data_IF_771667727621
#
_entry.id   IF_771667727621
#
_cell.length_a   1.000
_cell.length_b   1.000
_cell.length_c   1.000
_cell.angle_alpha   90.00
_cell.angle_beta   90.00
_cell.angle_gamma   90.00
#
_symmetry.space_group_name_H-M   'P 1'
#
loop_
_entity.id
_entity.type
_entity.pdbx_description
1 polymer ?
#
# COMPACT_ATOMS: atom_id res chain seq x y z
N UNK A 1 -9.03 -13.12 6.36
CA UNK A 1 -10.24 -13.23 5.05
C UNK A 1 -10.54 -14.50 4.54
N UNK A 2 -9.52 -16.12 5.31
CA UNK A 2 -10.48 -17.09 4.55
C UNK A 2 -12.41 -17.07 5.15
N UNK A 3 -12.89 -18.38 4.40
CA UNK A 3 -12.61 -18.52 3.16
C UNK A 3 -12.36 -18.11 2.08
N UNK A 4 -12.32 -16.99 1.54
CA UNK A 4 -12.34 -15.77 0.68
C UNK A 4 -11.38 -16.09 -0.29
N UNK A 5 -10.18 -16.07 0.84
CA UNK A 5 -8.63 -16.07 0.15
C UNK A 5 -8.00 -17.61 0.22
N UNK A 6 -8.82 -18.71 -0.06
CA UNK A 6 -8.38 -20.06 -0.45
C UNK A 6 -8.18 -20.39 -1.59
N UNK A 7 -8.87 -19.38 -2.74
CA UNK A 7 -8.65 -19.89 -3.50
C UNK A 7 -8.66 -18.42 -5.06
N UNK A 8 -8.62 -17.23 -4.18
CA UNK A 8 -8.44 -16.17 -5.00
C UNK A 8 -7.27 -15.24 -4.01
N UNK A 9 -6.48 -14.81 -4.57
CA UNK A 9 -5.05 -14.02 -3.79
C UNK A 9 -6.20 -12.61 -3.30
N UNK A 10 -5.90 -12.25 -2.24
CA UNK A 10 -6.50 -11.15 -1.54
C UNK A 10 -6.76 -9.71 -2.80
N UNK A 11 -5.20 -9.31 -2.82
CA UNK A 11 -5.28 -8.08 -3.92
C UNK A 11 -6.66 -8.35 -5.25
N UNK A 12 -6.47 -9.80 -5.79
CA UNK A 12 -7.67 -9.71 -6.71
C UNK A 12 -9.04 -9.91 -6.14
N UNK A 13 -9.32 -9.66 -4.62
CA UNK A 13 -10.81 -9.84 -4.09
C UNK A 13 -11.32 -8.58 -4.71
N UNK A 14 -12.81 -8.56 -5.28
CA UNK A 14 -13.62 -7.32 -5.82
C UNK A 14 -14.02 -6.60 -5.33
N UNK A 15 -13.88 -5.10 -5.45
CA UNK A 15 -14.40 -4.31 -4.50
C UNK A 15 -15.25 -3.40 -5.71
N UNK A 16 -16.14 -3.18 -5.54
CA UNK A 16 -17.03 -2.14 -6.20
C UNK A 16 -16.93 -2.97 -7.97
N UNK A 17 -16.66 -4.04 -8.14
CA UNK A 17 -16.41 -4.50 -9.22
C UNK A 17 -15.71 -4.77 -9.97
N UNK A 18 -14.56 -4.61 -9.09
CA UNK A 18 -12.97 -4.55 -9.73
C UNK A 18 -12.19 -4.96 -8.92
N UNK A 19 -11.05 -6.08 -8.96
CA UNK A 19 -10.09 -6.30 -8.26
C UNK A 19 -9.42 -5.13 -7.54
N UNK A 20 -9.40 -4.97 -6.30
CA UNK A 20 -8.60 -4.61 -4.99
C UNK A 20 -7.27 -3.57 -6.19
N UNK A 21 -6.52 -4.64 -6.59
CA UNK A 21 -5.51 -4.35 -7.14
C UNK A 21 -5.66 -3.24 -8.59
N UNK A 22 -6.75 -3.49 -9.21
CA UNK A 22 -6.95 -2.81 -10.72
C UNK A 22 -7.15 -1.20 -9.53
N UNK A 23 -7.36 -1.11 -8.49
CA UNK A 23 -7.99 0.44 -7.93
C UNK A 23 -6.33 1.21 -7.64
N UNK A 24 -5.12 -0.04 -7.31
CA UNK A 24 -4.05 0.43 -6.82
C UNK A 24 -3.34 1.30 -8.26
N UNK A 25 -3.51 -0.52 -9.18
CA UNK A 25 -2.57 0.20 -10.27
C UNK A 25 -3.11 1.12 -10.84
N UNK A 26 -4.55 1.42 -11.33
CA UNK A 26 -4.99 3.00 -12.00
C UNK A 26 -4.36 4.27 -11.48
N UNK A 27 -4.59 3.98 -10.27
CA UNK A 27 -3.71 5.23 -9.67
C UNK A 27 -2.33 5.32 -9.63
N UNK A 28 -1.58 4.30 -9.79
CA UNK A 28 -0.35 4.21 -10.33
C UNK A 28 -0.02 5.02 -11.79
N UNK A 29 -0.85 4.40 -12.23
CA UNK A 29 -0.76 4.71 -14.14
C UNK A 29 -1.09 6.14 -14.00
N UNK A 30 -2.37 6.60 -13.50
CA UNK A 30 -2.54 8.07 -13.21
C UNK A 30 -1.75 8.66 -12.85
N UNK A 31 -0.92 8.24 -11.55
CA UNK A 31 0.47 8.94 -11.22
C UNK A 31 1.73 8.94 -12.22
N UNK A 32 1.58 8.53 -13.45
CA UNK A 32 2.79 8.26 -14.06
C UNK A 32 3.75 7.33 -13.90
N UNK A 33 3.63 6.44 -12.92
CA UNK A 33 4.42 5.42 -12.97
C UNK A 33 4.43 4.24 -14.10
N UNK A 34 5.51 4.04 -14.84
CA UNK A 34 5.85 3.29 -16.09
C UNK A 34 6.45 1.72 -15.34
N UNK A 35 7.12 1.55 -15.05
CA UNK A 35 7.86 0.02 -13.95
C UNK A 35 6.94 -0.22 -12.42
N UNK A 36 6.50 -1.12 -12.76
CA UNK A 36 6.05 -1.92 -11.34
C UNK A 36 6.79 -2.99 -10.90
N UNK A 37 7.09 -3.20 -9.55
CA UNK A 37 7.97 -4.67 -9.15
C UNK A 37 6.89 -5.47 -8.13
N UNK A 38 6.01 -6.14 -8.25
CA UNK A 38 5.01 -7.09 -7.67
C UNK A 38 5.70 -8.28 -6.63
N UNK A 39 6.01 -7.35 -5.69
CA UNK A 39 6.60 -8.80 -4.57
C UNK A 39 5.17 -9.63 -4.22
N UNK A 40 5.27 -11.03 -4.77
CA UNK A 40 4.02 -12.04 -4.46
C UNK A 40 4.75 -12.89 -3.62
N UNK A 41 3.19 -13.83 -2.74
CA UNK A 41 3.82 -15.15 -2.28
C UNK A 41 2.45 -15.86 -2.86
N UNK A 42 1.94 -16.38 -1.94
CA UNK A 42 0.80 -17.21 -1.79
C UNK A 42 -0.39 -16.81 -3.29
N UNK A 43 -0.21 -17.74 -4.13
CA UNK A 43 -0.71 -17.67 -4.92
C UNK A 43 -0.89 -16.50 -6.05
N UNK A 44 0.89 -16.18 -6.14
CA UNK A 44 1.39 -14.93 -6.81
C UNK A 44 0.97 -15.12 -8.39
N UNK A 45 0.80 -16.17 -9.00
CA UNK A 45 0.85 -16.47 -10.27
C UNK A 45 -0.27 -16.14 -10.57
N UNK A 46 -1.18 -16.15 -10.37
CA UNK A 46 -2.33 -15.96 -10.43
C UNK A 46 -2.95 -14.14 -10.81
N UNK A 47 -2.57 -13.14 -9.35
CA UNK A 47 -1.75 -12.10 -9.69
C UNK A 47 -1.06 -11.52 -11.06
N UNK A 48 0.41 -12.14 -11.13
CA UNK A 48 1.21 -12.34 -12.07
C UNK A 48 0.53 -11.99 -13.48
N UNK A 49 -0.37 -13.07 -13.58
CA UNK A 49 -0.79 -13.64 -14.75
C UNK A 49 -1.94 -12.33 -14.90
N UNK A 50 -3.04 -11.66 -13.91
CA UNK A 50 -4.04 -11.20 -13.96
C UNK A 50 -3.28 -9.84 -14.37
N UNK A 51 -2.19 -8.78 -13.89
CA UNK A 51 -1.31 -7.71 -13.98
C UNK A 51 -1.35 -7.60 -15.86
N UNK A 52 -0.19 -8.92 -15.97
CA UNK A 52 0.17 -9.01 -17.25
C UNK A 52 -0.83 -8.70 -18.61
N UNK A 53 -1.98 -9.18 -18.31
CA UNK A 53 -3.20 -9.45 -19.58
C UNK A 53 -3.87 -8.01 -19.11
N UNK A 54 -4.20 -7.40 -17.80
CA UNK A 54 -4.94 -5.99 -17.44
C UNK A 54 -3.99 -4.74 -17.91
N UNK A 55 -2.70 -5.02 -17.20
CA UNK A 55 -1.86 -3.66 -17.57
C UNK A 55 -0.64 -3.95 -18.78
N UNK A 56 -0.99 -4.54 -20.06
CA UNK A 56 0.30 -4.70 -20.69
C UNK A 56 0.96 -3.63 -20.78
N UNK A 57 0.36 -2.07 -20.65
CA UNK A 57 1.49 -1.10 -20.94
C UNK A 57 2.40 -0.56 -20.17
N UNK A 58 2.47 -1.40 -18.89
CA UNK A 58 3.63 -1.39 -17.71
C UNK A 58 4.42 -1.97 -17.29
N UNK A 59 5.79 -1.89 -17.93
CA UNK A 59 6.56 -2.70 -16.94
C UNK A 59 6.69 -3.28 -15.92
N UNK A 60 6.67 -4.55 -16.14
CA UNK A 60 6.20 -5.33 -14.64
C UNK A 60 6.87 -6.47 -14.35
N UNK A 61 7.74 -6.13 -13.26
CA UNK A 61 9.04 -7.12 -12.48
C UNK A 61 7.81 -8.05 -11.53
N UNK A 62 8.59 -9.46 -11.42
CA UNK A 62 8.04 -10.01 -10.02
C UNK A 62 8.78 -10.50 -9.04
N UNK A 63 8.88 -10.26 -7.92
CA UNK A 63 9.79 -11.48 -6.88
C UNK A 63 8.35 -11.95 -6.01
N UNK A 64 8.87 -13.47 -5.49
CA UNK A 64 8.68 -14.04 -4.57
C UNK A 64 9.12 -14.03 -3.09
N UNK A 65 8.27 -13.44 -2.21
CA UNK A 65 8.36 -13.78 -0.87
C UNK A 65 7.99 -15.47 -0.43
N UNK A 66 8.64 -15.89 -0.11
CA UNK A 66 9.02 -17.41 0.48
C UNK A 66 8.72 -17.07 1.89
N UNK A 67 9.34 -16.27 2.53
CA UNK A 67 9.20 -15.89 4.69
C UNK A 67 8.55 -14.51 4.63
N UNK A 68 7.28 -15.15 5.09
CA UNK A 68 6.69 -13.71 5.46
C UNK A 68 7.07 -13.48 7.37
N UNK A 69 8.23 -12.50 6.88
CA UNK A 69 9.22 -11.61 7.94
C UNK A 69 9.33 -10.38 7.76
N UNK A 70 8.23 -10.05 7.40
CA UNK A 70 7.88 -8.56 7.66
C UNK A 70 8.28 -7.47 6.53
N UNK A 71 7.68 -6.10 5.98
CA UNK A 71 7.47 -5.95 4.98
C UNK A 71 8.72 -4.91 4.49
N UNK A 72 9.77 -4.82 5.70
CA UNK A 72 11.31 -4.43 5.26
C UNK A 72 11.75 -5.29 4.30
N UNK A 73 11.66 -6.86 4.71
CA UNK A 73 12.34 -7.79 3.77
C UNK A 73 11.36 -8.11 2.42
N UNK A 74 10.12 -8.13 2.68
CA UNK A 74 9.52 -7.94 0.99
C UNK A 74 10.17 -6.76 0.64
N UNK A 75 10.24 -5.51 0.65
CA UNK A 75 10.80 -4.84 0.16
C UNK A 75 12.41 -4.54 -0.43
N UNK A 76 13.00 -5.74 0.14
CA UNK A 76 14.43 -5.72 -0.34
C UNK A 76 14.56 -6.90 -1.15
N UNK A 77 13.63 -7.69 -1.74
CA UNK A 77 13.52 -8.56 -2.88
C UNK A 77 13.03 -7.90 -3.89
N UNK A 78 12.73 -6.55 -4.19
CA UNK A 78 13.05 -5.95 -5.18
C UNK A 78 14.12 -5.11 -5.45
N UNK A 79 15.23 -5.26 -4.76
CA UNK A 79 16.42 -4.71 -5.25
C UNK A 79 17.21 -4.92 -6.40
N UNK A 80 17.46 -5.96 -6.80
CA UNK A 80 17.68 -6.20 -8.33
C UNK A 80 16.48 -5.30 -9.30
N UNK A 81 16.18 -4.91 -8.81
CA UNK A 81 14.65 -3.92 -9.94
C UNK A 81 14.69 -2.55 -9.44
N UNK A 82 15.12 -1.93 -8.64
CA UNK A 82 15.24 -0.64 -8.12
C UNK A 82 16.44 0.15 -8.17
N UNK A 83 16.47 1.07 -8.94
CA UNK A 83 17.70 1.73 -9.37
C UNK A 83 17.49 3.14 -8.17
N UNK A 84 17.97 4.11 -8.27
CA UNK A 84 18.49 5.54 -7.27
C UNK A 84 17.09 6.47 -7.96
N UNK A 85 16.46 6.25 -8.96
CA UNK A 85 15.15 6.59 -8.77
C UNK A 85 14.48 6.68 -7.85
N UNK A 86 13.19 8.24 -7.97
CA UNK A 86 12.18 7.76 -7.36
C UNK A 86 11.21 6.71 -6.95
N UNK A 87 11.22 6.36 -5.58
CA UNK A 87 10.37 4.70 -5.84
C UNK A 87 9.42 4.64 -4.62
N UNK A 88 7.97 4.42 -5.20
CA UNK A 88 7.03 4.02 -4.39
C UNK A 88 6.86 2.98 -3.60
N UNK A 89 6.56 2.15 -2.63
CA UNK A 89 5.87 1.12 -1.88
C UNK A 89 4.49 1.42 -1.76
N UNK A 90 3.62 0.41 -2.65
CA UNK A 90 2.37 0.56 -1.88
C UNK A 90 1.77 -0.93 -1.81
N UNK A 91 0.99 -1.04 -0.71
CA UNK A 91 0.48 -2.16 0.04
C UNK A 91 -0.71 -2.39 -1.32
N UNK A 92 -0.82 -4.18 -1.60
CA UNK A 92 -1.52 -4.67 -2.15
C UNK A 92 -3.06 -4.33 -1.76
N UNK A 93 -3.42 -4.33 -0.59
CA UNK A 93 -3.89 -4.56 -0.09
C UNK A 93 -5.12 -3.46 0.73
N UNK A 94 -4.53 -2.20 0.03
CA UNK A 94 -4.80 -0.98 0.98
C UNK A 94 -5.63 -0.02 -0.38
N UNK A 95 -6.84 0.87 -0.02
CA UNK A 95 -7.70 1.33 -1.27
C UNK A 95 -7.60 2.76 -1.02
N UNK A 96 -7.77 3.37 -1.71
CA UNK A 96 -6.82 4.67 -1.42
C UNK A 96 -7.54 5.94 -2.07
N UNK A 97 -7.83 7.28 -2.03
CA UNK A 97 -8.22 8.06 -2.76
C UNK A 97 -7.00 9.36 -2.62
N UNK A 98 -5.99 9.36 -3.43
CA UNK A 98 -5.31 10.30 -3.23
C UNK A 98 -4.62 10.71 -5.32
N UNK A 99 -4.46 11.75 -5.01
CA UNK A 99 -3.64 12.41 -6.32
C UNK A 99 -2.26 12.31 -5.99
N UNK A 100 -1.74 10.94 -6.82
CA UNK A 100 -0.37 10.86 -6.31
C UNK A 100 0.74 11.62 -7.12
N UNK A 101 0.05 12.20 -8.42
CA UNK A 101 1.02 13.13 -9.27
C UNK A 101 1.75 14.35 -8.56
N UNK A 102 1.56 15.05 -7.23
CA UNK A 102 1.50 15.72 -6.90
C UNK A 102 3.21 15.51 -6.00
N UNK A 103 3.73 13.78 -6.48
CA UNK A 103 4.67 13.45 -5.58
C UNK A 103 6.17 13.68 -6.77
N UNK A 104 5.44 14.08 -7.69
CA UNK A 104 6.23 14.13 -9.05
C UNK A 104 7.75 15.20 -8.60
N UNK A 105 8.46 14.96 -8.52
CA UNK A 105 10.16 16.08 -8.54
C UNK A 105 10.02 16.43 -6.63
N UNK A 106 9.07 15.58 -5.87
CA UNK A 106 9.34 15.63 -4.37
C UNK A 106 11.32 15.09 -4.27
N UNK A 107 11.52 16.27 -3.35
CA UNK A 107 13.00 15.39 -3.23
C UNK A 107 13.50 14.76 -1.99
N UNK A 108 12.05 15.11 -0.80
CA UNK A 108 12.28 14.27 0.57
C UNK A 108 11.57 13.16 0.48
N UNK A 109 11.44 12.01 1.11
CA UNK A 109 11.11 10.96 1.08
C UNK A 109 9.00 11.23 2.02
N UNK A 110 8.29 10.67 1.60
CA UNK A 110 6.78 11.27 1.88
C UNK A 110 6.07 10.18 2.33
N UNK A 111 4.97 9.80 3.16
CA UNK A 111 4.33 8.62 3.75
C UNK A 111 3.00 9.66 3.49
N UNK A 112 2.24 8.87 3.11
CA UNK A 112 0.96 8.88 2.98
C UNK A 112 0.05 8.55 4.49
N UNK A 113 -0.44 9.17 4.90
CA UNK A 113 -1.24 9.31 6.28
C UNK A 113 -2.62 9.87 6.26
N UNK A 114 -3.94 9.55 7.40
CA UNK A 114 -4.86 9.76 7.90
C UNK A 114 -5.02 9.56 8.94
N UNK A 115 -5.60 10.12 9.09
CA UNK A 115 -6.16 10.35 10.99
C UNK A 115 -7.10 9.15 11.18
N UNK A 116 -6.77 8.70 12.18
CA UNK A 116 -7.98 7.59 13.00
C UNK A 116 -7.98 7.72 14.42
N UNK A 117 -9.20 7.18 14.59
CA UNK A 117 -9.58 7.00 16.15
C UNK A 117 -8.61 5.93 16.84
N UNK A 118 -8.43 5.07 16.26
CA UNK A 118 -7.30 3.59 17.04
C UNK A 118 -6.26 3.60 16.20
N UNK A 119 -5.11 4.04 16.47
CA UNK A 119 -3.88 4.18 16.01
C UNK A 119 -2.94 2.74 15.96
N UNK A 120 -3.24 1.76 17.38
CA UNK A 120 -3.11 0.79 17.76
C UNK A 120 -2.35 -0.47 16.93
N UNK A 121 -3.26 -0.35 15.41
CA UNK A 121 -2.74 -1.38 14.46
C UNK A 121 -2.22 -1.18 13.26
N UNK A 122 -1.48 -0.12 13.84
CA UNK A 122 -1.18 0.66 12.83
C UNK A 122 0.52 1.49 12.94
N UNK A 123 1.34 1.57 11.50
CA UNK A 123 2.51 2.89 12.06
C UNK A 123 1.75 3.96 11.94
N UNK A 124 2.49 4.67 13.31
CA UNK A 124 1.71 6.16 12.95
C UNK A 124 3.27 6.90 12.91
N UNK A 125 2.48 8.45 12.60
CA UNK A 125 3.88 9.50 12.83
C UNK A 125 3.45 10.36 13.18
N UNK A 126 4.64 10.92 14.19
CA UNK A 126 4.74 12.14 15.02
C UNK A 126 5.09 13.43 14.61
N UNK A 127 4.64 14.51 14.39
CA UNK A 127 4.82 15.82 13.81
C UNK A 127 5.16 16.76 14.76
N UNK A 128 6.82 17.12 15.11
CA UNK A 128 6.46 18.59 15.95
C UNK A 128 6.61 19.58 15.07
N UNK A 129 6.05 21.26 15.25
CA UNK A 129 6.21 22.09 13.96
C UNK A 129 6.20 21.40 12.42
N UNK A 130 4.84 20.79 12.18
CA UNK A 130 4.86 20.46 11.36
C UNK A 130 5.32 19.74 10.07
N UNK A 131 6.84 18.83 10.99
CA UNK A 131 7.96 18.08 10.55
C UNK A 131 7.95 16.89 11.22
N UNK A 132 8.00 15.68 10.51
CA UNK A 132 8.10 14.70 10.78
C UNK A 132 9.16 14.01 12.02
N UNK A 133 9.27 13.80 13.14
CA UNK A 133 9.99 13.72 14.10
C UNK A 133 10.13 12.06 14.75
N UNK A 134 9.25 11.46 14.75
CA UNK A 134 9.59 9.67 15.20
C UNK A 134 8.60 9.07 13.82
N UNK A 135 8.55 7.84 13.76
CA UNK A 135 7.93 6.88 13.06
C UNK A 135 7.95 5.79 13.82
N UNK A 136 6.40 5.20 14.59
CA UNK A 136 6.55 4.24 15.60
C UNK A 136 5.42 3.16 15.09
N UNK A 137 5.76 1.90 15.04
CA UNK A 137 4.83 0.80 14.49
C UNK A 137 4.26 0.12 15.46
N UNK A 138 2.63 0.20 15.68
CA UNK A 138 1.67 0.07 15.93
C UNK A 138 1.96 0.14 17.54
N UNK A 139 1.75 1.61 18.04
CA UNK A 139 2.35 1.82 19.52
C UNK A 139 1.24 1.40 20.62
N UNK A 140 1.69 1.05 21.65
CA UNK A 140 1.10 0.36 22.49
C UNK A 140 0.26 1.23 23.57
N UNK A 141 0.58 3.09 23.29
CA UNK A 141 -0.22 4.23 23.87
C UNK A 141 -0.51 5.12 23.04
N UNK A 142 -1.65 5.73 22.78
CA UNK A 142 -1.55 6.43 21.87
C UNK A 142 -1.06 7.86 21.63
N UNK A 143 0.27 7.88 21.13
CA UNK A 143 0.98 8.99 20.71
C UNK A 143 0.89 9.87 19.58
N UNK A 144 0.32 9.52 18.39
CA UNK A 144 -0.26 9.97 17.20
C UNK A 144 -1.34 9.61 16.93
N UNK A 145 -2.42 10.25 16.22
CA UNK A 145 -3.95 9.62 15.16
C UNK A 145 -3.29 9.87 14.19
N UNK A 146 -2.41 9.84 13.72
CA UNK A 146 -1.50 9.88 12.12
C UNK A 146 -1.05 8.79 11.90
N UNK A 147 -2.21 7.66 11.06
CA UNK A 147 -1.77 6.27 10.80
C UNK A 147 -1.35 6.89 9.41
N UNK A 148 -0.06 5.49 9.33
CA UNK A 148 0.56 4.94 7.81
C UNK A 148 -0.71 4.29 6.90
N UNK A 149 -0.95 5.13 6.17
CA UNK A 149 -1.80 4.24 5.07
C UNK A 149 -1.15 3.00 4.25
N UNK A 150 0.00 3.00 4.02
CA UNK A 150 0.74 1.91 3.41
C UNK A 150 0.80 2.67 2.00
N UNK A 151 0.98 3.57 1.53
CA UNK A 151 1.56 4.28 0.63
C UNK A 151 2.92 5.13 0.80
N UNK A 152 3.87 5.21 0.14
CA UNK A 152 5.18 5.71 0.58
C UNK A 152 5.43 6.14 -0.58
N UNK A 153 6.58 7.12 -0.22
CA UNK A 153 7.29 7.64 -1.55
C UNK A 153 9.07 7.70 -1.15
N UNK A 154 9.54 7.73 -1.65
CA UNK A 154 11.03 7.49 -1.81
C UNK A 154 11.64 8.18 -2.53
N UNK A 155 12.43 9.24 -2.15
CA UNK A 155 13.66 9.88 -3.52
C UNK A 155 14.51 9.82 -3.88
N UNK A 156 14.88 8.30 -3.39
CA UNK A 156 15.91 7.61 -3.95
C UNK A 156 15.35 5.47 -3.17
N UNK A 157 15.26 5.13 -4.21
CA UNK A 157 15.33 3.88 -4.18
C UNK A 157 16.42 3.30 -3.41
N UNK A 158 17.71 3.58 -3.79
CA UNK A 158 18.68 2.97 -3.07
C UNK A 158 18.94 3.18 -1.74
N UNK A 159 18.51 3.92 -0.98
CA UNK A 159 18.56 4.79 0.43
C UNK A 159 17.67 3.90 1.30
N UNK A 160 16.16 3.59 0.40
CA UNK A 160 15.01 2.74 0.64
C UNK A 160 16.08 1.50 1.05
N UNK A 161 16.51 1.23 -0.26
CA UNK A 161 17.29 -0.39 0.09
C UNK A 161 18.21 -0.71 1.09
N UNK A 162 19.40 0.56 1.36
CA UNK A 162 20.02 0.60 2.41
C UNK A 162 19.05 0.85 4.07
N UNK A 163 18.27 1.41 4.04
CA UNK A 163 17.78 1.39 5.10
C UNK A 163 17.05 0.04 5.48
N UNK A 164 16.08 -0.98 4.95
CA UNK A 164 15.66 -1.81 4.97
C UNK A 164 16.48 -2.89 5.17
N UNK A 165 18.08 -2.76 4.49
CA UNK A 165 18.83 -3.84 4.38
C UNK A 165 19.85 -3.41 6.03
N UNK A 166 19.95 -2.06 6.47
CA UNK A 166 20.28 -2.13 8.02
C UNK A 166 19.38 -2.38 8.77
N UNK A 167 18.18 -2.40 8.73
CA UNK A 167 17.15 -3.11 9.72
C UNK A 167 17.76 -4.38 9.82
N UNK A 168 17.37 -5.05 8.76
CA UNK A 168 17.64 -6.78 8.56
C UNK A 168 18.75 -7.25 9.27
N UNK A 169 19.82 -6.56 9.19
CA UNK A 169 21.46 -6.73 9.93
C UNK A 169 21.49 -6.31 11.26
N UNK A 170 20.84 -5.43 11.25
CA UNK A 170 20.58 -5.26 12.77
C UNK A 170 19.21 -6.29 14.06
N UNK A 171 19.12 -6.96 12.87
CA UNK A 171 18.23 -7.81 13.35
C UNK A 171 16.77 -7.33 14.32
N UNK A 172 16.99 -5.88 14.39
CA UNK A 172 15.28 -5.26 14.75
C UNK A 172 14.45 -5.57 14.11
N UNK A 173 13.33 -5.96 15.29
CA UNK A 173 12.07 -6.37 15.04
C UNK A 173 11.10 -6.17 15.53
N UNK A 174 10.12 -5.77 15.27
CA UNK A 174 8.77 -5.34 16.28
C UNK A 174 7.69 -6.14 15.83
N UNK A 175 7.31 -6.78 17.41
CA UNK A 175 6.15 -7.95 16.70
C UNK A 175 6.74 -9.22 15.66
N UNK A 176 7.93 -9.33 15.98
CA UNK A 176 8.69 -10.78 15.18
C UNK A 176 9.19 -10.33 13.72
N UNK A 177 8.44 -9.19 13.25
CA UNK A 177 8.98 -8.71 11.79
C UNK A 177 9.52 -7.80 11.78
N UNK A 178 10.33 -7.52 10.31
CA UNK A 178 10.94 -6.57 10.06
C UNK A 178 10.42 -5.62 9.21
N UNK A 179 9.40 -4.12 10.11
CA UNK A 179 8.42 -3.31 9.74
C UNK A 179 8.91 -2.45 8.87
N UNK A 180 8.62 -1.85 7.45
CA UNK A 180 8.99 -0.98 6.82
C UNK A 180 8.60 0.49 7.69
N UNK A 181 7.94 0.62 8.52
CA UNK A 181 7.92 1.75 9.84
C UNK A 181 9.26 1.75 10.70
N UNK A 182 10.17 1.09 10.97
CA UNK A 182 11.26 0.86 12.13
C UNK A 182 12.74 1.06 11.01
N UNK A 183 12.48 0.77 9.14
CA UNK A 183 13.45 0.99 8.61
C UNK A 183 13.54 2.82 8.08
N UNK A 184 12.06 3.06 8.04
CA UNK A 184 12.20 4.44 7.35
C UNK A 184 12.36 5.37 9.26
N UNK A 185 11.87 4.65 10.19
CA UNK A 185 12.38 5.44 11.68
C UNK A 185 14.15 5.62 11.52
N UNK A 186 14.96 4.22 11.17
CA UNK A 186 16.29 4.53 11.05
C UNK A 186 16.73 5.58 9.87
N UNK A 187 16.05 5.68 8.80
CA UNK A 187 16.42 6.25 8.10
C UNK A 187 16.22 7.76 8.67
N UNK A 188 15.51 8.29 9.30
CA UNK A 188 14.87 9.62 9.67
C UNK A 188 16.33 9.96 10.69
N UNK A 189 16.10 8.92 11.84
CA UNK A 189 17.51 9.22 12.62
C UNK A 189 18.78 9.27 12.46
N UNK A 190 19.08 8.93 10.70
CA UNK A 190 19.99 9.32 10.11
C UNK A 190 20.31 10.45 9.20
N UNK A 191 19.01 11.35 9.46
CA UNK A 191 19.25 12.60 8.98
C UNK A 191 18.34 12.82 7.26
N UNK A 192 17.46 11.57 6.79
CA UNK A 192 16.39 11.10 5.80
C UNK A 192 15.29 12.63 6.26
N UNK A 193 15.58 13.43 5.42
CA UNK A 193 14.02 14.00 5.30
C UNK A 193 12.66 13.46 4.81
N UNK A 194 11.72 13.55 6.17
CA UNK A 194 10.91 13.07 5.72
C UNK A 194 9.47 14.01 5.51
N UNK A 195 8.43 13.75 5.06
CA UNK A 195 7.29 14.35 4.83
C UNK A 195 6.02 13.71 4.96
N UNK A 196 5.00 14.44 5.04
CA UNK A 196 3.64 13.67 5.18
C UNK A 196 2.78 14.46 3.81
N UNK A 197 1.62 13.31 2.92
CA UNK A 197 0.82 13.47 2.14
C UNK A 197 -0.53 13.35 2.98
N UNK A 198 -1.34 13.89 3.46
CA UNK A 198 -2.67 13.46 4.39
C UNK A 198 -3.65 13.26 3.34
N UNK A 199 -4.86 12.52 3.58
CA UNK A 199 -5.66 12.05 2.76
C UNK A 199 -6.43 11.78 3.69
N UNK A 200 -7.69 11.95 3.57
CA UNK A 200 -9.31 11.56 3.83
C UNK A 200 -10.06 10.36 3.49
N UNK A 201 -9.41 9.88 2.25
CA UNK A 201 -10.35 8.51 1.04
C UNK A 201 -9.17 7.30 1.61
N UNK A 202 -8.99 6.65 2.74
CA UNK A 202 -8.23 5.77 3.07
C UNK A 202 -9.65 4.43 3.58
N UNK A 203 -9.52 2.86 2.74
CA UNK A 203 -9.97 1.91 3.00
C UNK A 203 -9.67 0.48 3.41
N UNK A 204 -9.22 0.58 4.73
CA UNK A 204 -8.61 -0.69 5.17
C UNK A 204 -9.08 -2.19 4.79
N UNK A 205 -8.97 -2.80 3.82
CA UNK A 205 -9.26 -4.28 3.29
C UNK A 205 -8.54 -5.49 4.21
N UNK A 206 -8.38 -4.91 5.37
CA UNK A 206 -7.55 -5.99 6.10
C UNK A 206 -8.75 -7.35 6.56
N UNK A 207 -9.86 -6.99 6.57
CA UNK A 207 -10.59 -8.00 7.05
C UNK A 207 -12.17 -7.70 6.60
N UNK A 208 -13.02 -8.84 6.41
CA UNK A 208 -14.40 -9.18 5.84
C UNK A 208 -15.22 -7.52 6.10
N UNK A 209 -15.54 -7.74 7.17
CA UNK A 209 -16.14 -6.39 7.41
C UNK A 209 -15.44 -4.85 7.03
N UNK A 210 -14.48 -4.87 6.63
CA UNK A 210 -14.11 -3.97 6.16
C UNK A 210 -14.27 -3.47 4.82
N UNK A 211 -14.09 -4.54 4.31
CA UNK A 211 -13.59 -5.01 3.00
C UNK A 211 -15.30 -4.93 2.39
N UNK A 212 -16.64 -5.44 2.71
CA UNK A 212 -17.66 -4.93 2.74
C UNK A 212 -18.47 -3.58 3.04
N UNK A 213 -17.78 -2.91 3.84
CA UNK A 213 -17.82 -1.38 3.77
C UNK A 213 -17.25 -0.53 3.01
N UNK A 214 -16.04 -1.05 2.39
CA UNK A 214 -15.47 -0.10 1.45
C UNK A 214 -15.90 -0.34 0.47
N UNK A 215 -16.37 -1.41 -0.37
CA UNK A 215 -16.99 -1.81 -1.22
C UNK A 215 -18.37 -1.18 -1.43
N UNK A 216 -19.11 -1.12 -0.44
CA UNK A 216 -20.03 0.07 -0.31
C UNK A 216 -20.23 1.35 -0.76
N UNK A 217 -19.20 1.65 0.25
CA UNK A 217 -18.65 3.14 0.08
C UNK A 217 -18.04 3.56 -1.24
N UNK A 218 -17.45 2.83 -1.82
CA UNK A 218 -17.02 3.11 -3.36
C UNK A 218 -18.31 2.75 -4.55
N UNK A 219 -19.17 1.81 -4.14
CA UNK A 219 -20.23 2.15 -5.23
C UNK A 219 -21.57 2.87 -5.03
N UNK A 220 -21.42 3.05 -3.85
CA UNK A 220 -22.02 5.03 -3.19
C UNK A 220 -21.33 6.62 -4.45
N UNK A 221 -19.99 6.39 -4.33
CA UNK A 221 -19.34 7.23 -4.72
C UNK A 221 -19.20 7.45 -6.61
N UNK A 222 -19.42 5.82 -6.94
CA UNK A 222 -19.78 5.82 -8.28
C UNK A 222 -20.76 5.81 -8.77
N UNK A 223 -21.72 6.27 -8.44
CA UNK A 223 -22.97 6.31 -8.79
C UNK A 223 -23.49 4.58 -9.31
N UNK A 224 -24.63 4.48 -9.77
CA UNK A 224 -25.41 3.24 -10.80
C UNK A 224 -24.29 3.78 -12.22
N UNK A 225 -23.41 2.37 -11.94
CA UNK A 225 -22.70 2.21 -13.41
C UNK A 225 -23.84 2.47 -14.60
N UNK A 226 -23.10 2.11 -15.71
CA UNK A 226 -23.70 1.74 -16.86
C UNK A 226 -24.56 0.50 -16.32
N UNK A 227 -26.27 0.74 -17.04
CA UNK A 227 -26.98 -0.44 -16.43
C UNK A 227 -26.59 -1.75 -17.31
N UNK A 228 -26.06 -2.62 -16.47
CA UNK A 228 -25.87 -3.95 -17.92
C UNK A 228 -27.00 -4.25 -18.76
N UNK A 229 -27.07 -4.65 -20.01
CA UNK A 229 -27.93 -5.17 -20.62
C UNK A 229 -28.61 -6.07 -20.28
N UNK A 230 -29.47 -5.90 -19.34
CA UNK A 230 -30.00 -7.11 -18.68
C UNK A 230 -30.78 -8.25 -19.79
N UNK A 231 -30.43 -9.30 -19.57
CA UNK A 231 -30.99 -10.73 -20.36
C UNK A 231 -31.66 -11.65 -19.67
N UNK A 232 -32.93 -11.66 -19.75
CA UNK A 232 -33.73 -12.39 -18.71
C UNK A 232 -33.46 -12.21 -16.88
N UNK A 233 -33.15 -11.13 -16.52
CA UNK A 233 -32.82 -10.88 -15.39
C UNK A 233 -33.33 -9.64 -14.44
N UNK A 234 -33.65 -9.67 -13.25
CA UNK A 234 -34.23 -8.78 -12.80
C UNK A 234 -33.32 -8.47 -11.27
N UNK A 235 -33.13 -7.06 -11.55
CA UNK A 235 -32.20 -6.03 -10.48
C UNK A 235 -33.11 -6.09 -9.23
N UNK A 236 -32.22 -6.42 -8.08
CA UNK A 236 -33.08 -5.77 -7.05
C UNK A 236 -31.81 -4.95 -6.43
N UNK A 237 -32.56 -3.79 -6.44
CA UNK A 237 -31.53 -2.97 -5.98
C UNK A 237 -30.99 -2.89 -4.27
N UNK A 238 -29.86 -3.05 -3.63
CA UNK A 238 -29.75 -2.75 -2.85
C UNK A 238 -30.15 -2.21 -1.73
N UNK A 239 -31.04 -2.40 -0.67
CA UNK A 239 -31.29 -1.66 0.09
C UNK A 239 -30.57 -0.70 1.11
#
# INVERSE_FOLDING_TARGET
>A
MRPLTWSTPKPLLPVAGRPMLAHVMDTLVDAGVDHVTLITGYLGDEIVSWVRKEYPGIRTDFAVQEKTDGLASAVLLAGEYTDDGPTMVVLGDTLFSADLSVLRGETRNMIVTSPVEDPSRFGVVLLEEGRVVRLIEKPSEPVSNLAIVGVYYFASGERLMEGCRTLVEKGQRTRGEFQLTDAMELMLRNGEPFGILDIDGWYDCGKPETLLETNRVLLDRNGPGETPELIRSRVIQPC
#
